data_IF_956025859375
#
_entry.id   IF_956025859375
#
_cell.length_a   1.000
_cell.length_b   1.000
_cell.length_c   1.000
_cell.angle_alpha   90.00
_cell.angle_beta   90.00
_cell.angle_gamma   90.00
#
_symmetry.space_group_name_H-M   'P 1'
#
loop_
_entity.id
_entity.type
_entity.pdbx_description
1 polymer ?
#
# COMPACT_ATOMS: atom_id res chain seq x y z
N UNK A 1 -7.56 -10.10 -9.47
CA UNK A 1 -6.26 -10.08 -9.07
C UNK A 1 -6.34 -9.33 -7.85
N UNK A 2 -5.06 -9.53 -7.10
CA UNK A 2 -5.09 -8.94 -6.01
C UNK A 2 -4.67 -7.63 -5.90
N UNK A 3 -5.51 -6.78 -4.69
CA UNK A 3 -5.25 -5.17 -4.42
C UNK A 3 -4.24 -4.93 -4.09
N UNK A 4 -2.89 -5.35 -4.76
CA UNK A 4 -1.31 -4.68 -4.35
C UNK A 4 -1.68 -2.92 -5.07
N UNK A 5 -1.18 -2.32 -3.84
CA UNK A 5 -1.27 -0.68 -4.38
C UNK A 5 -0.10 -0.64 -4.85
N UNK A 6 0.39 0.53 -6.11
CA UNK A 6 1.73 0.49 -6.31
C UNK A 6 2.81 1.47 -5.46
N UNK A 7 3.57 0.51 -5.99
CA UNK A 7 5.00 1.29 -4.80
C UNK A 7 5.00 0.38 -3.68
N UNK A 8 3.77 -0.53 -3.75
CA UNK A 8 4.10 -1.64 -2.69
C UNK A 8 4.33 -3.26 -2.91
N UNK A 9 5.59 -3.54 -2.26
CA UNK A 9 5.49 -5.33 -2.42
C UNK A 9 4.00 -5.86 -2.15
N UNK A 10 4.03 -7.05 -2.97
CA UNK A 10 2.37 -7.85 -2.14
C UNK A 10 2.26 -7.94 -0.85
N UNK A 11 3.54 -8.68 0.37
CA UNK A 11 3.79 -8.41 1.63
C UNK A 11 3.40 -7.21 2.03
N UNK A 12 4.42 -6.08 1.90
CA UNK A 12 3.60 -4.72 2.39
C UNK A 12 2.13 -4.28 2.30
N UNK A 13 1.38 -4.59 0.94
CA UNK A 13 -0.08 -4.43 0.61
C UNK A 13 -0.74 -5.52 1.77
N UNK A 14 0.06 -6.31 1.94
CA UNK A 14 -1.29 -7.22 3.32
C UNK A 14 -0.14 -6.25 4.40
N UNK A 15 0.72 -6.51 5.00
CA UNK A 15 0.38 -5.64 6.20
C UNK A 15 -0.18 -4.41 6.48
N UNK A 16 0.17 -3.17 5.42
CA UNK A 16 -0.86 -2.12 5.15
C UNK A 16 -2.60 -2.32 5.57
N UNK A 17 -2.84 -3.34 5.09
CA UNK A 17 -3.93 -3.91 5.12
C UNK A 17 -4.37 -4.66 6.91
N UNK A 18 -3.64 -5.41 6.91
CA UNK A 18 -3.70 -5.74 7.98
C UNK A 18 -3.70 -4.28 9.26
N UNK A 19 -2.97 -3.72 9.16
CA UNK A 19 -2.75 -2.19 9.88
C UNK A 19 -3.66 -0.79 9.64
N UNK A 20 -4.65 -1.44 8.81
CA UNK A 20 -6.08 -0.59 8.43
C UNK A 20 -6.96 -1.98 9.23
N UNK A 21 -7.24 -2.45 9.13
CA UNK A 21 -7.99 -3.41 10.16
C UNK A 21 -8.04 -2.81 11.85
N UNK A 22 -6.67 -3.08 12.38
CA UNK A 22 -6.29 -2.94 13.66
C UNK A 22 -6.57 -0.98 13.79
N UNK A 23 -6.46 -0.30 12.78
CA UNK A 23 -6.92 1.08 13.22
C UNK A 23 -8.10 1.44 13.14
N UNK A 24 -9.16 0.65 12.52
CA UNK A 24 -10.44 1.05 12.73
C UNK A 24 -10.86 0.43 13.43
N UNK A 25 -10.33 -0.90 14.62
CA UNK A 25 -10.38 -1.06 15.77
C UNK A 25 -10.08 -0.08 16.95
N UNK A 26 -9.09 0.40 17.00
CA UNK A 26 -8.70 1.60 17.40
C UNK A 26 -9.23 2.74 17.51
N UNK A 27 -9.80 3.58 16.68
CA UNK A 27 -11.27 4.08 16.31
C UNK A 27 -12.05 3.79 17.30
N UNK A 28 -12.27 2.15 16.58
CA UNK A 28 -14.04 2.05 17.44
C UNK A 28 -13.83 1.88 19.00
N UNK A 29 -12.36 1.96 19.76
CA UNK A 29 -12.42 2.12 20.60
C UNK A 29 -12.25 3.21 21.60
N UNK A 30 -12.13 4.16 20.77
CA UNK A 30 -12.05 5.89 20.89
C UNK A 30 -10.74 5.73 21.28
N UNK A 31 -9.41 5.13 21.04
CA UNK A 31 -8.40 5.25 21.46
C UNK A 31 -7.50 6.07 20.28
N UNK A 32 -6.31 6.68 21.37
CA UNK A 32 -5.06 7.42 20.04
C UNK A 32 -4.77 6.86 19.12
N UNK A 33 -5.57 7.45 18.42
CA UNK A 33 -5.13 6.48 16.53
C UNK A 33 -3.97 7.43 16.56
N UNK A 34 -3.22 8.26 16.97
CA UNK A 34 -1.80 8.76 16.50
C UNK A 34 -0.85 8.14 16.81
N UNK A 35 -0.97 7.79 18.08
CA UNK A 35 0.04 6.73 19.07
C UNK A 35 0.24 5.33 17.90
N UNK A 36 -0.98 4.67 18.05
CA UNK A 36 -1.30 3.41 16.99
C UNK A 36 -0.24 3.19 15.47
N UNK A 37 -0.21 4.76 15.06
CA UNK A 37 0.32 5.13 14.31
C UNK A 37 1.63 5.24 13.70
N UNK A 38 2.38 5.33 14.79
CA UNK A 38 3.60 6.05 15.15
C UNK A 38 4.21 4.53 15.46
N UNK A 39 3.70 3.83 16.41
CA UNK A 39 4.03 2.41 17.12
C UNK A 39 4.35 1.24 15.63
N UNK A 40 2.91 1.35 14.78
CA UNK A 40 3.11 0.81 13.39
C UNK A 40 4.12 1.04 12.84
N UNK A 41 4.47 2.24 12.29
CA UNK A 41 5.77 3.00 11.68
C UNK A 41 6.96 2.01 12.14
N UNK A 42 6.86 2.68 13.47
CA UNK A 42 8.63 1.75 13.85
C UNK A 42 8.67 0.63 13.83
N UNK A 43 7.57 -0.16 13.64
CA UNK A 43 7.06 -1.62 13.23
C UNK A 43 7.72 -1.92 11.84
N UNK A 44 7.39 -1.03 10.93
CA UNK A 44 7.26 -0.96 9.44
C UNK A 44 9.02 -0.75 9.40
N UNK A 45 9.01 0.02 9.82
CA UNK A 45 10.75 0.59 9.62
C UNK A 45 11.99 -1.03 9.95
N UNK A 46 11.62 -1.55 10.69
CA UNK A 46 12.18 -3.17 11.04
C UNK A 46 11.79 -3.92 10.47
N UNK A 47 10.86 -4.05 10.05
CA UNK A 47 10.08 -4.93 9.23
C UNK A 47 10.79 -4.97 7.40
N UNK A 48 10.99 -3.71 7.23
CA UNK A 48 11.30 -3.38 5.36
C UNK A 48 12.43 -2.61 5.06
N UNK A 49 12.97 -2.19 6.60
CA UNK A 49 14.54 -1.39 6.71
C UNK A 49 14.25 0.66 6.47
N UNK A 50 15.13 0.90 6.49
CA UNK A 50 15.48 2.52 5.70
C UNK A 50 15.06 3.03 4.71
N UNK A 51 14.14 4.01 4.05
CA UNK A 51 14.22 4.48 3.16
C UNK A 51 16.10 4.78 2.03
N UNK A 52 16.10 4.71 1.81
CA UNK A 52 16.98 5.13 0.93
C UNK A 52 16.63 6.83 0.71
N UNK A 53 17.89 7.65 1.15
CA UNK A 53 18.27 8.90 1.01
C UNK A 53 17.80 9.25 -0.22
N UNK A 54 17.38 10.12 -0.91
CA UNK A 54 17.40 10.46 -2.11
C UNK A 54 18.42 11.46 -2.54
N UNK A 55 18.65 11.15 -3.56
CA UNK A 55 19.96 12.54 -4.30
C UNK A 55 19.33 13.54 -4.17
N UNK A 56 20.18 14.44 -3.30
CA UNK A 56 19.92 16.12 -2.51
C UNK A 56 18.69 16.62 -1.73
N UNK A 57 18.15 14.91 -0.97
CA UNK A 57 17.62 15.25 0.65
C UNK A 57 18.12 14.43 1.44
N UNK A 58 17.99 14.69 2.76
CA UNK A 58 18.55 13.95 3.98
C UNK A 58 17.77 12.84 4.30
N UNK A 59 18.54 11.70 4.91
CA UNK A 59 17.63 10.84 5.50
C UNK A 59 16.25 11.24 6.04
N UNK A 60 15.66 11.85 6.98
CA UNK A 60 14.98 12.24 7.68
C UNK A 60 14.10 13.27 6.52
N UNK A 61 14.08 13.53 5.79
CA UNK A 61 13.30 14.14 4.37
C UNK A 61 12.74 12.45 3.63
N UNK A 62 13.45 11.29 3.87
CA UNK A 62 13.03 10.34 3.31
C UNK A 62 12.25 9.82 4.41
N UNK A 63 12.43 9.54 5.09
CA UNK A 63 11.45 8.89 6.44
C UNK A 63 10.23 9.76 6.86
N UNK A 64 10.06 10.85 7.05
CA UNK A 64 8.79 12.02 6.70
C UNK A 64 7.86 11.42 5.49
N UNK A 65 8.30 11.42 4.46
CA UNK A 65 7.80 11.12 3.26
C UNK A 65 7.21 9.76 3.27
N UNK A 66 8.21 8.82 3.51
CA UNK A 66 7.74 7.19 3.76
C UNK A 66 6.90 7.14 4.33
N UNK A 67 6.59 7.91 6.11
CA UNK A 67 5.90 7.92 6.93
C UNK A 67 4.11 8.08 6.91
N UNK A 68 4.47 9.69 5.58
CA UNK A 68 3.28 10.22 5.19
C UNK A 68 2.47 9.06 4.53
N UNK A 69 3.60 8.56 3.34
CA UNK A 69 3.07 7.24 2.62
C UNK A 69 2.33 5.81 3.29
N UNK A 70 3.31 5.53 3.77
CA UNK A 70 2.50 4.49 4.72
C UNK A 70 1.36 4.91 5.66
N UNK A 71 0.91 6.08 6.35
CA UNK A 71 0.03 6.38 6.88
C UNK A 71 -1.36 6.56 6.17
N UNK A 72 -0.79 7.18 4.86
CA UNK A 72 -1.74 7.34 3.90
C UNK A 72 -2.51 6.41 3.15
N UNK A 73 -1.64 4.93 3.32
CA UNK A 73 -2.03 4.24 2.39
C UNK A 73 -3.32 2.85 3.88
N UNK A 74 -2.41 3.07 5.01
CA UNK A 74 -3.68 2.49 5.97
C UNK A 74 -4.88 3.08 5.85
N UNK A 75 -5.02 4.35 6.29
CA UNK A 75 -6.01 5.52 6.08
C UNK A 75 -7.26 5.06 4.89
N UNK A 76 -6.21 5.39 3.55
CA UNK A 76 -7.23 4.46 2.19
C UNK A 76 -7.91 3.66 2.42
N UNK A 77 -6.97 2.36 3.00
CA UNK A 77 -7.68 0.88 2.86
C UNK A 77 -8.65 0.86 4.66
N UNK A 78 -8.60 1.70 5.29
CA UNK A 78 -9.48 1.72 6.39
C UNK A 78 -10.81 2.19 6.41
N UNK A 79 -10.80 3.86 5.22
CA UNK A 79 -12.25 4.26 4.71
C UNK A 79 -12.76 4.00 2.90
N UNK A 80 -11.72 3.32 2.56
CA UNK A 80 -11.96 2.77 0.91
C UNK A 80 -11.60 3.89 0.03
N UNK A 81 -10.78 4.89 0.49
CA UNK A 81 -10.55 5.78 -0.37
C UNK A 81 -11.52 7.05 -0.12
N UNK A 82 -12.56 6.88 1.30
CA UNK A 82 -13.58 8.36 1.47
C UNK A 82 -12.80 8.94 2.35
N UNK A 83 -13.19 10.01 2.65
CA UNK A 83 -13.22 11.22 3.34
C UNK A 83 -13.38 10.78 5.34
N UNK A 84 -14.65 9.88 5.06
CA UNK A 84 -15.05 9.49 6.09
C UNK A 84 -16.05 8.55 5.88
N UNK A 85 -16.37 7.31 7.07
CA UNK A 85 -17.21 5.93 7.15
C UNK A 85 -18.74 6.42 6.70
N UNK A 86 -18.89 5.44 5.37
CA UNK A 86 -20.42 5.90 5.23
C UNK A 86 -21.03 4.83 5.67
N UNK A 87 -20.19 3.53 6.61
CA UNK A 87 -21.17 2.51 7.16
C UNK A 87 -20.02 2.41 8.72
N UNK A 88 -20.67 1.65 9.77
CA UNK A 88 -20.29 1.04 10.28
C UNK A 88 -18.81 0.65 10.68
N UNK A 89 -17.90 1.07 11.56
CA UNK A 89 -16.72 0.23 11.85
C UNK A 89 -16.85 -1.50 11.68
N UNK A 90 -17.63 -1.84 12.41
CA UNK A 90 -17.97 -3.21 12.50
C UNK A 90 -17.93 -3.88 10.69
N UNK A 91 -18.58 -3.16 10.41
CA UNK A 91 -19.10 -3.01 9.09
C UNK A 91 -17.95 -3.04 7.89
N UNK A 92 -17.06 -2.00 7.87
CA UNK A 92 -16.16 -1.89 7.09
C UNK A 92 -14.64 -2.97 7.76
N UNK A 93 -14.58 -2.92 9.05
CA UNK A 93 -13.74 -4.49 9.48
C UNK A 93 -13.81 -5.29 8.35
N UNK A 94 -15.20 -6.25 8.69
CA UNK A 94 -15.54 -7.57 7.89
C UNK A 94 -15.47 -7.06 5.99
N UNK A 95 -15.28 -5.86 6.08
CA UNK A 95 -15.05 -5.78 4.58
C UNK A 95 -13.61 -6.13 4.01
N UNK A 96 -12.83 -4.80 4.68
CA UNK A 96 -11.31 -5.36 4.84
C UNK A 96 -10.87 -7.07 4.69
N UNK A 97 -11.30 -7.43 5.79
CA UNK A 97 -10.98 -8.93 6.05
C UNK A 97 -11.28 -9.64 4.77
N UNK A 98 -12.80 -9.54 4.33
CA UNK A 98 -13.34 -10.34 3.32
C UNK A 98 -12.35 -10.14 2.25
N UNK A 99 -11.87 -8.92 1.75
CA UNK A 99 -10.99 -8.36 0.67
C UNK A 99 -9.74 -9.04 0.81
N UNK A 100 -8.96 -8.84 1.92
CA UNK A 100 -7.91 -9.81 2.46
C UNK A 100 -7.86 -10.63 2.24
N UNK A 101 -8.63 -11.88 2.92
CA UNK A 101 -8.83 -12.80 2.87
C UNK A 101 -8.72 -13.31 0.91
N UNK A 102 -9.71 -12.89 0.32
CA UNK A 102 -9.92 -13.30 -1.24
C UNK A 102 -8.61 -12.95 -1.48
N UNK A 103 -7.23 -11.96 -1.31
CA UNK A 103 -6.27 -11.63 -1.95
C UNK A 103 -4.89 -12.55 -1.76
N UNK A 104 -5.26 -13.26 -0.23
CA UNK A 104 -4.16 -13.92 0.15
C UNK A 104 -4.11 -15.25 -0.51
N UNK A 105 -5.21 -15.47 -0.77
CA UNK A 105 -5.08 -16.39 -1.71
C UNK A 105 -4.50 -16.41 -3.14
N UNK A 106 -4.37 -15.18 -3.42
CA UNK A 106 -3.01 -15.04 -4.84
C UNK A 106 -2.48 -14.18 -4.48
N UNK A 107 -1.70 -13.89 -2.99
CA UNK A 107 -0.57 -13.38 -2.88
C UNK A 107 0.47 -14.01 -2.24
N UNK A 108 -0.36 -15.44 -1.73
CA UNK A 108 0.85 -16.51 -1.11
C UNK A 108 1.70 -16.73 -1.65
N UNK A 109 1.96 -16.58 -2.89
CA UNK A 109 2.81 -17.97 -3.95
C UNK A 109 3.46 -16.44 -4.90
N UNK A 110 3.65 -14.74 -4.65
CA UNK A 110 4.25 -14.06 -5.32
C UNK A 110 5.29 -13.86 -4.98
N UNK A 111 6.36 -13.77 -6.20
CA UNK A 111 8.02 -13.48 -6.11
C UNK A 111 7.62 -12.44 -4.53
N UNK A 112 8.96 -11.99 -4.02
CA UNK A 112 8.94 -11.09 -2.82
C UNK A 112 9.32 -9.85 -3.32
N UNK A 113 10.09 -9.85 -4.40
CA UNK A 113 11.30 -9.37 -4.59
C UNK A 113 11.06 -7.56 -5.53
N UNK A 114 10.13 -7.62 -6.32
CA UNK A 114 9.47 -6.69 -7.34
C UNK A 114 7.72 -5.89 -6.75
N UNK A 115 7.72 -4.41 -6.09
CA UNK A 115 6.75 -3.60 -6.22
C UNK A 115 6.32 -4.10 -8.01
N UNK A 116 4.72 -4.27 -8.14
CA UNK A 116 4.18 -5.18 -9.29
C UNK A 116 4.38 -3.44 -9.91
N UNK A 117 4.81 -3.62 -11.44
CA UNK A 117 4.59 -2.29 -11.93
C UNK A 117 3.24 -1.46 -11.97
N UNK A 118 3.45 -0.12 -11.67
CA UNK A 118 2.29 0.65 -12.20
C UNK A 118 1.64 0.66 -13.44
N UNK A 119 0.71 0.06 -13.54
CA UNK A 119 -0.01 0.30 -14.65
C UNK A 119 0.18 1.53 -15.39
N UNK A 120 0.92 1.99 -15.94
CA UNK A 120 0.87 3.42 -16.80
C UNK A 120 -0.30 3.83 -17.05
N UNK A 121 -0.93 4.84 -17.21
CA UNK A 121 -2.23 5.60 -17.34
C UNK A 121 -1.80 5.28 -18.81
N UNK A 122 -2.47 4.41 -19.82
CA UNK A 122 -3.31 4.69 -21.04
C UNK A 122 -4.01 5.74 -21.17
N UNK A 123 -2.92 6.86 -21.78
CA UNK A 123 -3.55 7.87 -22.57
C UNK A 123 -3.84 7.23 -23.74
N UNK A 124 -4.86 6.79 -24.42
CA UNK A 124 -5.69 6.94 -26.10
C UNK A 124 -5.08 8.21 -26.72
N UNK A 125 -4.02 8.35 -26.72
CA UNK A 125 -3.29 9.63 -28.09
C UNK A 125 -2.15 9.37 -28.18
N UNK A 126 -1.54 8.61 -28.79
CA UNK A 126 -0.05 8.59 -29.91
C UNK A 126 -0.17 6.92 -30.40
N UNK A 127 -0.40 6.47 -31.41
CA UNK A 127 0.09 7.07 -32.73
C UNK A 127 1.26 6.40 -33.52
N UNK A 128 1.20 5.21 -34.24
CA UNK A 128 1.87 4.74 -35.15
C UNK A 128 3.42 4.81 -34.93
N UNK A 129 4.48 4.35 -34.16
CA UNK A 129 5.28 3.63 -35.14
C UNK A 129 5.93 2.08 -34.57
N UNK A 130 5.46 1.16 -35.81
CA UNK A 130 5.86 -0.19 -35.82
C UNK A 130 7.29 -0.07 -36.09
N UNK A 131 8.47 -0.75 -35.22
CA UNK A 131 9.69 -1.53 -36.24
C UNK A 131 9.89 -2.84 -34.87
N UNK A 132 8.86 -3.51 -35.94
CA UNK A 132 8.95 -5.14 -36.00
C UNK A 132 10.04 -5.41 -37.40
N UNK A 133 11.56 -5.48 -37.42
CA UNK A 133 12.43 -5.83 -37.99
C UNK A 133 13.58 -6.12 -37.75
N UNK A 134 14.97 -7.31 -37.11
CA UNK A 134 14.60 -8.66 -37.57
C UNK A 134 15.90 -9.16 -37.16
N UNK A 135 16.13 -10.15 -36.31
CA UNK A 135 16.95 -11.27 -36.23
C UNK A 135 17.47 -11.82 -37.49
N UNK A 136 18.52 -11.96 -37.88
CA UNK A 136 19.19 -12.94 -38.66
C UNK A 136 21.10 -12.77 -38.18
N UNK A 137 21.16 -13.66 -37.59
CA UNK A 137 22.75 -14.13 -37.79
C UNK A 137 23.90 -13.04 -37.49
#
# INVERSE_FOLDING_TARGET
MPRVRPGWTPKQSVYLRLAAIEYLRVIHAEQQCDEYLETFFQEWLISYGMPKALEGAGLEAALVLLKKRVVATIKWHAFGGEKRLKVSVKARIHAVKKSLKRDLFYLWDLPEHLPLPTRANHDPSTGLELEFGGMKF
#
